data_IF_655419255108
#
_entry.id   IF_655419255108
#
_cell.length_a   1.000
_cell.length_b   1.000
_cell.length_c   1.000
_cell.angle_alpha   90.00
_cell.angle_beta   90.00
_cell.angle_gamma   90.00
#
_symmetry.space_group_name_H-M   'P 1'
#
loop_
_entity.id
_entity.type
_entity.pdbx_description
1 polymer ?
#
# COMPACT_ATOMS: atom_id res chain seq x y z
N UNK A 1 6.45 -17.42 -12.82
CA UNK A 1 7.51 -16.29 -12.37
C UNK A 1 6.29 -15.03 -12.11
N UNK A 2 6.61 -14.62 -10.92
CA UNK A 2 6.74 -13.99 -10.15
C UNK A 2 6.91 -14.00 -8.30
N UNK A 3 8.01 -14.85 -7.86
CA UNK A 3 7.98 -14.47 -7.04
C UNK A 3 9.81 -14.10 -7.34
N UNK A 4 10.83 -13.12 -6.56
CA UNK A 4 11.37 -12.50 -7.32
C UNK A 4 12.68 -12.86 -6.27
N UNK A 5 12.21 -13.14 -4.91
CA UNK A 5 13.38 -13.45 -3.45
C UNK A 5 12.41 -14.24 -2.70
N UNK A 6 12.81 -15.33 -2.12
CA UNK A 6 12.44 -16.22 -1.01
C UNK A 6 13.08 -16.07 0.00
N UNK A 7 12.86 -15.68 1.17
CA UNK A 7 13.36 -15.58 2.58
C UNK A 7 12.64 -16.81 3.50
N UNK A 8 14.12 -17.92 3.79
CA UNK A 8 13.82 -18.87 3.95
C UNK A 8 14.18 -18.85 5.70
N UNK A 9 14.73 -18.59 6.38
CA UNK A 9 15.61 -18.43 7.53
C UNK A 9 14.67 -18.69 8.59
N UNK A 10 13.28 -17.86 8.87
CA UNK A 10 12.57 -17.59 9.41
C UNK A 10 11.27 -18.87 10.09
N UNK A 11 10.49 -18.63 10.41
CA UNK A 11 9.37 -19.42 10.89
C UNK A 11 8.48 -19.82 9.56
N UNK A 12 8.10 -19.04 9.20
CA UNK A 12 7.67 -18.89 8.03
C UNK A 12 8.35 -18.20 6.84
N UNK A 13 8.26 -18.55 5.60
CA UNK A 13 8.59 -17.99 4.12
C UNK A 13 8.19 -16.40 4.04
N UNK A 14 9.13 -15.90 3.12
CA UNK A 14 8.91 -14.45 2.60
C UNK A 14 8.83 -13.99 1.53
N UNK A 15 7.46 -13.94 1.08
CA UNK A 15 7.81 -13.98 -0.70
C UNK A 15 7.60 -12.94 -1.08
N UNK A 16 9.04 -12.48 -2.21
CA UNK A 16 9.17 -10.82 -2.22
C UNK A 16 8.77 -10.99 -3.83
N UNK A 17 8.13 -9.47 -4.58
CA UNK A 17 8.15 -9.70 -5.90
C UNK A 17 8.55 -9.09 -6.46
N UNK A 18 9.98 -8.26 -5.91
CA UNK A 18 11.08 -7.46 -6.31
C UNK A 18 12.15 -7.53 -5.84
N UNK A 19 13.03 -7.31 -6.96
CA UNK A 19 14.65 -7.45 -6.63
C UNK A 19 15.15 -5.97 -6.35
N UNK A 20 14.28 -5.14 -6.06
CA UNK A 20 14.27 -3.80 -5.41
C UNK A 20 14.05 -3.44 -4.30
N UNK A 21 14.72 -4.20 -2.90
CA UNK A 21 14.19 -4.18 -1.94
C UNK A 21 15.70 -4.20 -1.10
N UNK A 22 15.55 -2.75 0.11
CA UNK A 22 16.75 -2.77 0.83
C UNK A 22 17.07 -3.56 1.70
N UNK A 23 18.04 -3.76 2.82
CA UNK A 23 18.16 -4.55 3.55
C UNK A 23 17.85 -4.52 5.17
N UNK A 24 17.09 -2.86 5.33
CA UNK A 24 16.86 -2.69 6.67
C UNK A 24 15.25 -3.02 5.93
N UNK A 25 14.50 -2.92 5.30
CA UNK A 25 13.24 -3.69 4.74
C UNK A 25 12.90 -5.35 4.51
N UNK A 26 14.21 -5.63 4.21
CA UNK A 26 14.12 -7.24 4.76
C UNK A 26 14.49 -7.69 6.00
N UNK A 27 14.81 -6.67 6.82
CA UNK A 27 15.06 -7.63 8.31
C UNK A 27 13.76 -7.21 8.70
N UNK A 28 12.90 -6.08 8.60
CA UNK A 28 11.18 -5.97 8.71
C UNK A 28 10.72 -7.05 8.53
N UNK A 29 10.59 -7.36 7.16
CA UNK A 29 10.08 -8.49 6.85
C UNK A 29 10.33 -9.76 7.53
N UNK A 30 11.79 -10.46 7.57
CA UNK A 30 12.03 -11.01 8.34
C UNK A 30 11.89 -11.46 10.34
N UNK A 31 11.82 -10.36 10.71
CA UNK A 31 11.19 -9.90 12.38
C UNK A 31 9.57 -10.16 11.90
N UNK A 32 8.99 -9.83 11.38
CA UNK A 32 7.25 -10.23 10.99
C UNK A 32 7.19 -11.87 10.71
N UNK A 33 7.89 -12.45 9.92
CA UNK A 33 8.31 -13.61 9.57
C UNK A 33 8.69 -14.93 10.48
N UNK A 34 9.13 -14.02 11.74
CA UNK A 34 9.62 -14.97 12.76
C UNK A 34 8.36 -15.26 13.89
N UNK A 35 7.12 -14.22 13.55
CA UNK A 35 6.14 -14.15 14.70
C UNK A 35 5.22 -15.21 14.88
N UNK A 36 4.86 -16.04 16.12
CA UNK A 36 4.20 -17.20 16.18
C UNK A 36 2.85 -17.42 15.84
N UNK A 37 2.87 -16.07 15.13
CA UNK A 37 1.13 -16.25 14.81
C UNK A 37 1.27 -15.72 13.28
N UNK A 38 1.88 -16.01 12.73
CA UNK A 38 1.78 -15.24 11.01
C UNK A 38 1.62 -16.86 10.69
N UNK A 39 0.69 -16.59 9.50
CA UNK A 39 0.29 -17.87 8.97
C UNK A 39 0.27 -18.09 7.30
N UNK A 40 1.36 -19.26 7.34
CA UNK A 40 1.82 -19.45 5.88
C UNK A 40 2.68 -19.12 5.41
N UNK A 41 3.14 -17.84 5.23
CA UNK A 41 4.19 -16.40 4.96
C UNK A 41 3.47 -14.95 4.97
N UNK A 42 4.55 -14.33 4.78
CA UNK A 42 4.33 -12.90 4.41
C UNK A 42 4.73 -12.78 3.27
N UNK A 43 3.89 -11.82 2.31
CA UNK A 43 4.09 -11.47 1.00
C UNK A 43 4.27 -10.40 1.09
N UNK A 44 5.05 -9.78 0.27
CA UNK A 44 5.61 -7.68 -0.09
C UNK A 44 5.69 -8.26 -1.37
N UNK A 45 4.86 -6.71 -1.64
CA UNK A 45 4.35 -6.75 -3.39
C UNK A 45 6.15 -5.80 -3.62
N UNK A 46 6.02 -5.94 -4.90
CA UNK A 46 6.91 -4.74 -5.65
C UNK A 46 7.13 -3.61 -5.23
N UNK A 47 6.29 -2.69 -4.67
CA UNK A 47 6.89 -1.26 -4.14
C UNK A 47 7.43 -1.12 -2.37
N UNK A 48 7.29 -2.29 -2.32
CA UNK A 48 7.85 -3.18 -0.91
C UNK A 48 9.26 -1.52 -0.11
N UNK A 49 8.90 -1.23 0.91
CA UNK A 49 10.14 -0.18 1.37
C UNK A 49 9.99 -0.29 3.01
N UNK A 50 10.65 -0.01 3.71
CA UNK A 50 11.06 0.42 4.89
C UNK A 50 9.92 1.30 5.31
N UNK A 51 9.12 0.82 6.35
CA UNK A 51 7.78 1.66 7.39
C UNK A 51 7.98 1.47 8.49
N UNK A 52 7.08 2.11 9.64
CA UNK A 52 6.39 2.43 10.66
C UNK A 52 6.39 0.14 11.39
N UNK A 53 7.26 -0.34 12.35
CA UNK A 53 6.41 -1.76 12.67
C UNK A 53 6.35 -2.78 11.31
N UNK A 54 5.83 -2.37 10.09
CA UNK A 54 5.84 -3.17 9.02
C UNK A 54 6.13 -2.59 7.76
N UNK A 55 6.97 -3.03 7.01
CA UNK A 55 7.22 -2.63 5.58
C UNK A 55 5.90 -1.63 5.05
N UNK A 56 6.06 -0.91 4.46
CA UNK A 56 4.64 -0.56 3.73
C UNK A 56 4.88 -1.59 2.07
N UNK A 57 3.84 -1.59 1.57
CA UNK A 57 3.94 -3.16 0.42
C UNK A 57 3.78 -4.06 1.10
N UNK A 58 3.32 -4.56 1.93
CA UNK A 58 3.78 -6.02 3.07
C UNK A 58 1.93 -6.42 3.12
N UNK A 59 1.55 -7.81 2.94
CA UNK A 59 0.58 -8.15 3.39
C UNK A 59 0.78 -9.66 4.23
N UNK A 60 0.10 -9.43 5.48
CA UNK A 60 0.30 -10.22 6.53
C UNK A 60 -0.56 -11.06 6.99
N UNK A 61 -0.81 -12.20 6.69
CA UNK A 61 -1.72 -13.38 7.42
C UNK A 61 -1.71 -13.67 8.85
N UNK A 62 -2.48 -13.56 9.72
CA UNK A 62 -2.20 -14.10 11.13
C UNK A 62 -3.40 -14.62 11.61
N UNK A 63 -3.22 -15.73 12.87
CA UNK A 63 -4.09 -16.17 13.42
C UNK A 63 -4.28 -15.51 14.61
N UNK A 64 -5.88 -15.30 15.51
CA UNK A 64 -6.08 -14.70 16.08
C UNK A 64 -4.94 -13.59 17.33
N UNK A 65 -4.67 -12.67 16.16
CA UNK A 65 -3.81 -11.36 16.33
C UNK A 65 -4.26 -10.24 15.63
N UNK A 66 -3.58 -9.32 15.95
CA UNK A 66 -3.66 -8.04 14.85
C UNK A 66 -2.52 -6.95 15.58
N UNK A 67 -1.73 -6.75 14.38
CA UNK A 67 -0.44 -5.66 14.49
C UNK A 67 -0.60 -4.17 14.20
N UNK A 68 -1.33 -3.77 15.33
CA UNK A 68 -1.77 -2.24 15.15
C UNK A 68 -0.82 -1.53 14.22
N UNK A 69 0.40 -1.58 14.58
CA UNK A 69 1.54 -0.75 13.66
C UNK A 69 1.45 -1.20 12.61
N UNK A 70 1.26 -2.66 11.99
CA UNK A 70 1.52 -2.64 10.54
C UNK A 70 0.17 -2.34 9.81
N UNK A 71 -0.82 -1.74 10.39
CA UNK A 71 -1.61 -0.77 9.86
C UNK A 71 -1.14 0.96 9.50
N UNK A 72 -0.79 0.97 10.76
CA UNK A 72 0.10 2.27 10.91
C UNK A 72 -0.24 3.32 11.81
N UNK A 73 -0.69 2.19 13.10
CA UNK A 73 -1.02 2.77 14.17
C UNK A 73 0.12 3.03 15.46
N UNK A 74 0.47 4.05 15.68
CA UNK A 74 1.78 3.67 16.53
C UNK A 74 1.28 3.54 18.18
N UNK A 75 1.91 2.49 18.25
CA UNK A 75 1.43 1.22 19.99
C UNK A 75 2.55 1.30 20.66
N UNK A 76 2.70 1.96 22.28
CA UNK A 76 3.52 1.69 23.16
C UNK A 76 2.54 0.63 23.75
N UNK A 77 3.61 -0.32 24.57
CA UNK A 77 3.30 -1.06 25.87
C UNK A 77 2.13 -2.85 25.43
N UNK A 78 3.27 -3.60 25.23
CA UNK A 78 3.06 -4.53 26.45
C UNK A 78 4.45 -5.20 26.50
N UNK A 79 4.60 -5.58 27.90
CA UNK A 79 5.76 -5.92 28.05
C UNK A 79 6.19 -7.75 28.35
N UNK A 80 6.67 -7.88 26.69
CA UNK A 80 6.57 -9.19 26.13
C UNK A 80 7.70 -8.34 24.98
N UNK A 81 8.87 -9.33 24.78
CA UNK A 81 10.35 -9.49 24.37
C UNK A 81 9.83 -9.47 23.23
N UNK A 82 9.63 -8.71 22.11
CA UNK A 82 9.21 -8.64 21.12
C UNK A 82 10.85 -8.25 20.11
N UNK A 83 11.08 -9.05 18.93
CA UNK A 83 11.99 -8.42 17.97
C UNK A 83 12.05 -6.88 17.58
N UNK A 84 10.88 -6.20 17.59
CA UNK A 84 11.04 -5.16 17.06
C UNK A 84 9.22 -4.50 17.97
N UNK A 85 9.81 -3.55 18.98
CA UNK A 85 8.60 -2.61 19.75
C UNK A 85 7.41 -2.49 18.78
N UNK A 86 7.62 -2.37 17.66
CA UNK A 86 6.14 -1.84 16.61
C UNK A 86 5.50 -3.42 16.22
N UNK A 87 5.94 -4.39 16.76
CA UNK A 87 5.66 -5.63 16.61
C UNK A 87 4.66 -5.69 17.60
N UNK A 88 3.89 -4.79 18.18
CA UNK A 88 2.91 -5.36 19.80
C UNK A 88 2.05 -5.63 18.76
N UNK A 89 0.57 -6.46 19.25
CA UNK A 89 0.09 -7.16 19.04
C UNK A 89 -1.13 -7.36 19.84
N UNK A 90 -2.61 -7.02 19.42
CA UNK A 90 -3.45 -7.95 20.01
C UNK A 90 -4.21 -9.20 19.80
N UNK A 91 -4.34 -10.16 20.96
CA UNK A 91 -5.01 -11.35 20.43
C UNK A 91 -6.66 -11.06 20.55
N UNK A 92 -6.96 -11.97 19.73
CA UNK A 92 -8.58 -11.92 19.72
C UNK A 92 -9.07 -12.71 20.73
N UNK A 93 -10.09 -11.73 20.99
CA UNK A 93 -11.02 -12.46 22.53
C UNK A 93 -10.61 -11.45 23.44
N UNK A 94 -9.29 -10.50 23.53
CA UNK A 94 -9.06 -9.13 24.15
C UNK A 94 -9.75 -8.08 24.16
N UNK A 95 -10.58 -7.27 25.40
CA UNK A 95 -11.18 -6.31 25.00
C UNK A 95 -10.70 -5.25 23.83
N UNK A 96 -9.35 -5.20 24.23
CA UNK A 96 -8.37 -3.79 23.21
C UNK A 96 -8.43 -4.69 21.58
N UNK A 97 -8.39 -5.95 21.42
CA UNK A 97 -8.76 -6.48 20.10
C UNK A 97 -10.06 -5.93 19.35
N UNK A 98 -11.54 -6.09 20.28
CA UNK A 98 -12.34 -5.39 20.04
C UNK A 98 -12.69 -4.34 19.51
N UNK A 99 -11.88 -3.41 20.46
CA UNK A 99 -11.94 -1.80 20.81
C UNK A 99 -11.04 -1.48 19.10
N UNK A 100 -10.22 -2.30 18.59
CA UNK A 100 -9.31 -2.03 17.62
C UNK A 100 -9.86 -2.49 16.55
N UNK A 101 -10.23 -3.51 16.09
CA UNK A 101 -11.35 -3.86 15.36
C UNK A 101 -12.38 -3.04 14.96
N UNK A 102 -13.13 -2.43 15.67
CA UNK A 102 -14.46 -1.10 15.78
C UNK A 102 -13.68 -0.23 15.72
N UNK A 103 -12.95 0.57 15.58
CA UNK A 103 -12.06 1.94 16.07
C UNK A 103 -11.80 2.08 13.71
N UNK A 104 -10.80 0.47 13.59
CA UNK A 104 -10.26 0.35 12.36
C UNK A 104 -11.73 0.43 11.25
N UNK A 105 -12.69 -0.10 11.87
CA UNK A 105 -13.27 0.14 10.85
C UNK A 105 -14.28 1.25 10.85
N UNK A 106 -14.84 1.83 11.79
CA UNK A 106 -15.32 3.04 11.91
C UNK A 106 -14.31 4.15 11.29
N UNK A 107 -12.77 4.17 11.03
CA UNK A 107 -11.50 4.82 10.31
C UNK A 107 -11.73 4.53 8.85
N UNK A 108 -12.29 3.44 8.43
CA UNK A 108 -12.46 2.78 7.08
C UNK A 108 -13.58 3.45 6.47
N UNK A 109 -15.23 3.70 7.22
CA UNK A 109 -16.14 4.21 6.90
C UNK A 109 -15.78 5.98 6.59
N UNK A 110 -15.88 6.10 7.23
CA UNK A 110 -15.00 7.56 7.22
C UNK A 110 -14.10 7.98 6.04
N UNK A 111 -13.42 6.87 6.16
CA UNK A 111 -12.59 7.85 5.00
C UNK A 111 -13.38 7.33 3.88
N UNK A 112 -13.92 6.37 3.29
CA UNK A 112 -14.88 5.97 2.72
C UNK A 112 -15.24 7.72 2.14
N UNK A 113 -16.37 8.06 3.01
CA UNK A 113 -17.19 8.99 3.13
C UNK A 113 -16.29 10.25 2.96
N UNK A 114 -15.01 10.65 3.37
CA UNK A 114 -14.10 11.70 2.68
C UNK A 114 -14.13 11.84 1.35
N UNK A 115 -13.84 10.38 0.94
CA UNK A 115 -13.37 10.26 -0.74
C UNK A 115 -14.75 10.21 -1.67
N UNK A 116 -15.77 10.18 -0.68
CA UNK A 116 -17.29 10.42 -1.65
C UNK A 116 -17.27 12.08 -1.53
N UNK A 117 -17.63 12.77 -0.77
CA UNK A 117 -17.31 14.07 -0.27
C UNK A 117 -16.33 14.88 -1.53
N UNK A 118 -15.20 14.35 -1.49
CA UNK A 118 -14.06 14.63 -2.54
C UNK A 118 -14.30 14.68 -3.94
N UNK A 119 -15.16 13.35 -4.04
CA UNK A 119 -15.64 13.00 -5.95
C UNK A 119 -16.53 14.18 -5.94
N UNK A 120 -17.59 14.47 -5.10
CA UNK A 120 -18.76 15.20 -5.65
C UNK A 120 -18.48 16.70 -5.44
N UNK A 121 -17.55 17.41 -4.88
CA UNK A 121 -16.70 18.76 -5.35
C UNK A 121 -15.77 19.10 -6.46
N UNK A 122 -15.23 17.81 -6.66
CA UNK A 122 -14.07 17.63 -7.88
C UNK A 122 -15.17 17.55 -9.23
N UNK A 123 -16.50 16.88 -8.85
CA UNK A 123 -16.82 16.89 -10.32
C UNK A 123 -18.59 18.08 -10.26
N UNK A 124 -18.41 18.88 -9.59
CA UNK A 124 -18.81 19.91 -8.71
C UNK A 124 -17.89 21.77 -9.77
N UNK A 125 -16.93 20.87 -9.29
CA UNK A 125 -15.48 22.07 -9.92
C UNK A 125 -15.41 21.51 -11.55
N UNK A 126 -15.23 20.80 -11.57
CA UNK A 126 -15.22 20.45 -13.40
C UNK A 126 -16.89 20.68 -14.10
N UNK A 127 -17.36 19.90 -13.35
CA UNK A 127 -18.58 21.08 -14.20
C UNK A 127 -18.98 22.31 -14.96
N UNK A 128 -18.70 23.16 -13.92
CA UNK A 128 -18.56 24.65 -14.24
C UNK A 128 -17.59 24.81 -15.34
N UNK A 129 -16.83 23.96 -16.00
CA UNK A 129 -15.52 24.10 -16.86
C UNK A 129 -15.29 23.29 -18.12
N UNK A 130 -16.29 22.39 -17.91
CA UNK A 130 -16.87 21.23 -19.33
C UNK A 130 -17.90 21.27 -20.10
N UNK A 131 -18.09 21.02 -21.33
CA UNK A 131 -19.39 20.55 -21.82
C UNK A 131 -20.26 19.51 -20.55
N UNK A 132 -21.45 19.57 -21.00
CA UNK A 132 -22.10 18.90 -19.84
C UNK A 132 -21.58 17.09 -19.92
N UNK A 133 -21.68 16.40 -18.88
CA UNK A 133 -20.99 14.91 -18.98
C UNK A 133 -21.90 14.46 -18.39
N UNK A 134 -21.46 13.27 -18.30
CA UNK A 134 -22.05 11.96 -17.06
C UNK A 134 -21.28 10.99 -16.35
N UNK A 135 -20.94 10.36 -15.47
CA UNK A 135 -20.38 9.62 -14.77
C UNK A 135 -20.74 8.23 -15.31
N UNK A 136 -19.87 7.81 -16.31
CA UNK A 136 -20.62 6.43 -17.20
C UNK A 136 -20.09 5.16 -16.10
N UNK A 137 -19.20 5.34 -15.39
CA UNK A 137 -17.97 4.03 -15.29
C UNK A 137 -18.11 3.90 -13.62
N UNK A 138 -18.35 2.44 -12.96
CA UNK A 138 -18.20 2.10 -11.48
C UNK A 138 -17.09 2.76 -11.24
N UNK A 139 -17.07 3.78 -10.10
CA UNK A 139 -15.75 4.42 -9.25
C UNK A 139 -14.82 3.55 -8.69
N UNK A 140 -13.53 3.33 -9.38
CA UNK A 140 -12.42 2.45 -8.92
C UNK A 140 -12.28 3.15 -7.68
N UNK A 141 -12.79 1.92 -6.43
CA UNK A 141 -12.46 2.72 -4.77
C UNK A 141 -11.40 1.36 -4.38
N UNK A 142 -10.26 1.65 -4.04
CA UNK A 142 -9.48 0.23 -2.97
C UNK A 142 -8.99 0.69 -1.87
N UNK A 143 -9.14 0.22 -0.59
CA UNK A 143 -7.99 0.33 0.69
C UNK A 143 -7.06 -0.03 0.40
N UNK A 144 -5.85 0.84 0.61
CA UNK A 144 -4.64 -0.05 0.63
C UNK A 144 -4.28 0.00 2.08
N UNK A 145 -4.77 0.36 3.20
CA UNK A 145 -4.01 0.32 4.18
C UNK A 145 -5.58 -0.26 5.46
N UNK A 146 -5.33 -1.10 5.68
CA UNK A 146 -6.47 -2.13 6.73
C UNK A 146 -6.12 -3.47 7.21
N UNK A 147 -6.86 -4.07 7.88
CA UNK A 147 -7.38 -5.81 8.37
C UNK A 147 -8.46 -5.84 8.20
N UNK A 148 -8.79 -7.21 7.23
CA UNK A 148 -9.98 -8.04 7.23
C UNK A 148 -9.97 -9.66 7.66
N UNK A 149 -11.18 -10.11 7.79
CA UNK A 149 -11.27 -11.03 8.38
C UNK A 149 -10.95 -11.90 6.95
N UNK A 150 -10.03 -12.67 6.66
CA UNK A 150 -10.71 -13.75 5.40
C UNK A 150 -9.95 -15.13 5.23
N UNK A 151 -10.67 -16.33 4.37
CA UNK A 151 -10.16 -17.70 4.25
C UNK A 151 -8.89 -17.55 3.35
N UNK A 152 -7.86 -18.20 3.84
CA UNK A 152 -6.71 -18.70 3.16
C UNK A 152 -6.32 -19.54 3.41
N UNK A 153 -5.72 -20.72 2.78
CA UNK A 153 -4.69 -21.82 2.80
C UNK A 153 -5.29 -22.83 4.65
N UNK A 154 -6.67 -22.99 4.16
CA UNK A 154 -7.73 -23.25 5.15
C UNK A 154 -7.97 -23.17 5.81
N UNK A 155 -7.42 -21.82 6.51
CA UNK A 155 -7.87 -21.07 8.03
C UNK A 155 -8.77 -20.17 7.85
N UNK A 156 -9.26 -19.35 8.48
CA UNK A 156 -9.98 -18.05 8.89
C UNK A 156 -8.64 -16.65 9.66
N UNK A 157 -8.23 -15.82 8.89
CA UNK A 157 -7.27 -15.25 9.32
C UNK A 157 -7.03 -13.78 9.20
N UNK A 158 -6.69 -12.98 9.93
CA UNK A 158 -6.50 -11.76 9.75
C UNK A 158 -5.42 -11.35 9.02
N UNK A 159 -6.18 -10.54 7.66
CA UNK A 159 -5.32 -10.11 6.91
C UNK A 159 -4.69 -8.72 6.95
N UNK A 160 -3.76 -8.52 7.09
CA UNK A 160 -3.12 -7.25 6.89
C UNK A 160 -2.56 -6.87 5.70
N UNK A 161 -3.39 -5.48 5.69
CA UNK A 161 -2.53 -5.22 4.28
C UNK A 161 -1.72 -3.46 4.82
N UNK A 162 -0.41 -3.41 3.98
CA UNK A 162 -0.05 -2.02 4.23
C UNK A 162 0.55 -1.85 2.76
N UNK A 163 -0.07 -0.52 2.40
CA UNK A 163 0.57 -0.33 1.30
C UNK A 163 0.48 -1.55 -0.16
N UNK A 164 -1.11 -2.07 -0.40
CA UNK A 164 -1.48 -3.22 -0.53
C UNK A 164 -2.62 -3.17 -0.50
N UNK A 165 -3.26 -3.09 -2.54
CA UNK A 165 -4.67 -3.36 -2.43
C UNK A 165 -5.30 -5.18 -2.35
N UNK A 166 -6.67 -4.97 -1.98
CA UNK A 166 -7.16 -6.38 -2.31
C UNK A 166 -7.28 -6.66 -3.97
N UNK A 167 -6.90 -7.86 -4.55
CA UNK A 167 -6.60 -8.35 -5.99
C UNK A 167 -7.67 -9.72 -6.38
N UNK A 168 -8.19 -9.96 -5.46
CA UNK A 168 -8.95 -11.17 -6.14
C UNK A 168 -9.41 -11.34 -7.50
N UNK A 169 -9.80 -12.22 -7.90
CA UNK A 169 -10.39 -12.58 -9.34
C UNK A 169 -11.37 -11.21 -9.74
N UNK A 170 -11.08 -10.93 -10.59
CA UNK A 170 -12.28 -9.68 -11.05
C UNK A 170 -12.05 -8.37 -10.17
N UNK A 171 -11.51 -8.32 -9.04
CA UNK A 171 -11.42 -6.75 -8.32
C UNK A 171 -10.76 -5.72 -9.07
N UNK A 172 -11.44 -4.68 -9.24
CA UNK A 172 -10.86 -2.93 -9.52
C UNK A 172 -10.17 -2.43 -8.90
N UNK A 173 -9.08 -2.42 -9.00
CA UNK A 173 -8.09 -1.68 -8.40
C UNK A 173 -7.33 -0.64 -9.25
N UNK A 174 -6.83 0.55 -8.33
CA UNK A 174 -6.32 1.87 -8.76
C UNK A 174 -4.47 1.54 -7.97
N UNK A 175 -3.34 1.60 -9.21
CA UNK A 175 -2.40 1.54 -8.82
C UNK A 175 -1.02 3.01 -9.31
N UNK A 176 -1.27 4.39 -8.67
CA UNK A 176 -0.81 5.41 -8.75
C UNK A 176 0.81 5.29 -8.96
N UNK A 177 1.08 5.64 -10.20
CA UNK A 177 2.90 5.95 -9.72
C UNK A 177 2.70 7.85 -8.70
N UNK A 178 4.37 8.03 -9.28
CA UNK A 178 4.44 9.60 -8.50
C UNK A 178 3.80 10.61 -9.17
N UNK A 179 4.04 11.70 -9.11
CA UNK A 179 3.60 12.97 -8.87
C UNK A 179 4.36 13.22 -10.49
N UNK A 180 3.32 12.77 -12.12
CA UNK A 180 3.65 12.94 -13.42
C UNK A 180 3.80 11.49 -13.71
N UNK A 181 4.02 10.67 -13.28
CA UNK A 181 4.44 9.53 -13.96
C UNK A 181 2.74 8.63 -13.80
N UNK A 182 2.74 7.38 -14.76
CA UNK A 182 1.62 6.74 -15.11
C UNK A 182 0.95 6.28 -13.89
N UNK A 183 -0.14 6.27 -14.37
CA UNK A 183 -1.80 4.98 -13.01
C UNK A 183 -1.67 3.81 -13.74
N UNK A 184 -2.49 2.95 -13.00
CA UNK A 184 -3.01 1.97 -14.12
C UNK A 184 -4.31 1.62 -13.30
N UNK A 185 -5.12 1.31 -14.07
CA UNK A 185 -6.56 0.59 -13.91
C UNK A 185 -6.45 -0.88 -14.44
N UNK A 186 -6.43 -1.63 -12.52
CA UNK A 186 -5.87 -3.13 -12.79
C UNK A 186 -7.59 -3.49 -12.53
N UNK A 187 -7.01 -4.97 -13.07
CA UNK A 187 -7.86 -6.43 -12.65
C UNK A 187 -7.31 -6.93 -11.74
N UNK A 188 -8.25 -7.27 -10.37
CA UNK A 188 -7.00 -8.38 -9.98
C UNK A 188 -7.03 -9.72 -10.49
N UNK A 189 -6.30 -10.76 -10.43
CA UNK A 189 -5.84 -12.43 -10.93
C UNK A 189 -6.32 -13.32 -9.55
N UNK A 190 -6.20 -13.03 -8.58
CA UNK A 190 -6.52 -13.68 -7.05
C UNK A 190 -5.66 -14.41 -6.88
N UNK A 191 -4.19 -14.19 -6.91
CA UNK A 191 -3.17 -15.28 -6.66
C UNK A 191 -3.35 -15.17 -5.48
N UNK A 192 -2.72 -16.87 -5.27
CA UNK A 192 -3.21 -17.14 -3.79
C UNK A 192 -1.44 -17.01 -2.68
N UNK A 193 -0.49 -16.77 -3.10
CA UNK A 193 0.34 -16.55 -2.75
C UNK A 193 0.69 -15.15 -2.39
N UNK A 194 0.08 -14.16 -2.72
CA UNK A 194 -0.40 -12.95 -2.65
C UNK A 194 -1.03 -12.39 -1.38
N UNK A 195 -1.79 -13.49 -1.27
CA UNK A 195 -3.14 -13.63 -0.09
C UNK A 195 -4.18 -12.46 -1.12
N UNK A 196 -4.45 -12.46 -2.36
CA UNK A 196 -5.08 -12.00 -3.22
C UNK A 196 -4.60 -10.45 -2.88
N UNK A 197 -3.77 -10.01 -3.30
CA UNK A 197 -3.42 -8.60 -3.03
C UNK A 197 -2.32 -8.46 -4.24
N UNK A 198 -2.15 -6.91 -4.17
CA UNK A 198 -1.07 -6.34 -5.39
C UNK A 198 -0.88 -4.93 -4.47
N UNK A 199 0.35 -4.48 -5.33
CA UNK A 199 0.84 -3.29 -4.77
C UNK A 199 -0.73 -2.01 -5.17
N UNK A 200 0.10 -1.39 -3.77
CA UNK A 200 -0.84 0.11 -4.35
C UNK A 200 -0.50 0.94 -4.96
N UNK A 201 0.97 1.14 -5.10
CA UNK A 201 1.35 2.03 -5.76
C UNK A 201 2.93 2.02 -6.04
N UNK A 202 3.67 3.12 -6.60
CA UNK A 202 5.00 3.05 -7.13
C UNK A 202 6.13 2.46 -5.73
N UNK A 203 5.85 2.97 -4.95
CA UNK A 203 6.67 3.12 -3.15
C UNK A 203 7.99 4.19 -3.29
N UNK A 204 8.34 4.22 -2.26
CA UNK A 204 9.47 5.33 -2.08
C UNK A 204 10.83 4.51 -2.10
N UNK A 205 12.20 5.05 -2.72
CA UNK A 205 13.07 4.64 -2.80
C UNK A 205 13.82 5.44 -1.51
N UNK A 206 12.95 6.50 -1.56
CA UNK A 206 13.67 7.35 -0.48
C UNK A 206 12.80 7.94 0.83
N UNK A 207 13.33 8.52 2.03
CA UNK A 207 12.50 9.07 2.79
C UNK A 207 12.35 10.52 2.32
N UNK A 208 11.19 11.06 3.28
CA UNK A 208 11.04 12.34 2.48
C UNK A 208 11.95 13.56 2.74
N UNK A 209 12.46 13.36 4.18
CA UNK A 209 13.75 14.55 4.41
C UNK A 209 14.76 14.11 3.46
N UNK A 210 15.24 12.82 3.11
CA UNK A 210 16.33 12.56 1.87
C UNK A 210 15.98 13.49 0.76
N UNK A 211 14.35 13.04 0.12
CA UNK A 211 14.21 13.91 -0.73
C UNK A 211 14.41 15.21 -1.03
N UNK A 212 13.98 15.68 0.35
CA UNK A 212 13.72 17.19 0.49
C UNK A 212 15.29 18.06 0.19
N UNK A 213 16.57 17.00 1.05
CA UNK A 213 17.90 17.45 1.22
C UNK A 213 18.58 17.09 -0.30
N UNK A 214 17.82 15.94 -1.34
CA UNK A 214 18.40 15.97 -2.32
C UNK A 214 18.07 16.35 -4.01
N UNK A 215 17.15 16.70 -3.77
CA UNK A 215 16.45 17.55 -4.88
C UNK A 215 15.99 19.15 -4.74
N UNK A 216 15.56 19.74 -6.10
CA UNK A 216 15.23 21.42 -5.98
C UNK A 216 14.21 21.41 -6.47
N UNK A 217 13.82 22.77 -6.62
CA UNK A 217 12.78 22.92 -7.24
C UNK A 217 12.76 22.83 -8.74
N UNK A 218 14.01 23.10 -9.19
CA UNK A 218 14.59 22.86 -10.71
C UNK A 218 14.25 21.24 -10.84
N UNK A 219 14.60 20.65 -10.20
CA UNK A 219 14.28 19.54 -10.19
C UNK A 219 13.24 19.12 -10.66
N UNK A 220 12.37 19.36 -9.64
CA UNK A 220 10.77 19.70 -9.62
C UNK A 220 10.28 19.80 -10.97
N UNK A 221 10.76 20.44 -11.27
CA UNK A 221 10.39 21.15 -12.37
C UNK A 221 10.13 20.32 -13.98
N UNK A 222 11.29 20.19 -13.66
CA UNK A 222 11.95 19.25 -15.09
C UNK A 222 11.60 17.43 -14.83
N UNK A 223 11.05 17.19 -13.46
CA UNK A 223 10.73 15.30 -13.77
C UNK A 223 9.02 15.58 -13.45
N UNK A 224 8.60 16.99 -13.21
CA UNK A 224 6.72 16.82 -13.69
C UNK A 224 6.82 17.56 -14.96
N UNK A 225 7.26 17.70 -15.98
CA UNK A 225 7.13 18.90 -17.37
C UNK A 225 5.79 17.98 -17.58
N UNK A 226 4.97 18.72 -17.93
CA UNK A 226 3.45 18.48 -19.09
C UNK A 226 2.66 17.54 -17.96
N UNK A 227 2.77 18.14 -17.22
CA UNK A 227 2.00 18.30 -15.43
C UNK A 227 1.47 19.12 -15.31
N UNK A 228 0.46 19.95 -14.96
CA UNK A 228 0.15 21.37 -13.70
C UNK A 228 -0.47 20.59 -12.10
N UNK A 229 0.71 21.15 -11.54
CA UNK A 229 1.27 21.13 -10.54
C UNK A 229 1.86 22.15 -9.21
N UNK A 230 2.17 21.78 -7.77
CA UNK A 230 2.79 22.66 -7.58
C UNK A 230 4.33 22.09 -7.46
N UNK A 231 4.91 23.35 -7.62
CA UNK A 231 5.83 22.90 -7.69
C UNK A 231 7.10 24.34 -6.51
N UNK A 232 6.88 23.78 -5.38
CA UNK A 232 7.70 24.66 -4.25
C UNK A 232 7.85 23.54 -3.40
N UNK A 233 9.29 24.38 -2.42
CA UNK A 233 9.36 23.41 -1.74
C UNK A 233 8.75 22.38 -1.14
N UNK A 234 7.45 22.80 -0.44
CA UNK A 234 6.44 22.13 0.48
C UNK A 234 5.64 20.65 -0.45
N UNK A 235 6.15 20.02 -1.77
CA UNK A 235 6.00 19.42 -2.16
C UNK A 235 7.21 18.23 -2.61
N UNK A 236 8.71 18.66 -2.89
CA UNK A 236 9.79 17.95 -3.16
C UNK A 236 10.31 16.65 -2.06
N UNK A 237 9.35 16.63 -1.29
CA UNK A 237 9.36 15.13 -0.46
C UNK A 237 8.39 13.69 -1.68
N UNK A 238 7.94 14.78 -2.55
CA UNK A 238 7.09 14.02 -3.61
C UNK A 238 7.27 13.72 -4.91
N UNK A 239 8.80 14.48 -5.14
CA UNK A 239 9.04 14.42 -6.44
C UNK A 239 9.31 13.28 -6.96
N UNK A 240 8.94 12.88 -8.46
CA UNK A 240 9.55 11.99 -8.67
C UNK A 240 10.10 10.83 -8.69
N UNK A 241 11.17 11.26 -8.69
CA UNK A 241 12.91 10.68 -8.04
C UNK A 241 12.46 10.04 -6.87
N UNK A 242 11.94 10.46 -5.66
CA UNK A 242 12.01 9.96 -4.55
C UNK A 242 11.09 8.22 -4.88
N UNK A 243 10.76 8.23 -5.54
CA UNK A 243 9.96 6.96 -5.60
C UNK A 243 10.59 5.69 -6.58
N UNK A 244 10.01 4.38 -6.75
CA UNK A 244 10.44 3.38 -7.41
C UNK A 244 9.99 3.94 -9.07
N UNK A 245 10.31 3.34 -9.86
CA UNK A 245 9.48 3.08 -11.64
C UNK A 245 8.12 2.59 -11.56
N UNK A 246 6.88 2.81 -11.44
CA UNK A 246 5.90 2.30 -11.76
C UNK A 246 5.94 1.44 -12.73
N UNK A 247 6.10 1.28 -13.93
CA UNK A 247 6.43 0.43 -15.06
C UNK A 247 7.05 -0.48 -14.57
N UNK A 248 8.06 -0.96 -13.52
CA UNK A 248 8.88 -2.10 -13.39
C UNK A 248 7.98 -2.41 -12.32
N UNK A 249 7.49 -1.78 -11.40
CA UNK A 249 6.36 -2.50 -10.44
C UNK A 249 4.91 -3.30 -10.83
N UNK A 250 4.78 -2.68 -11.76
CA UNK A 250 4.10 -2.85 -12.71
C UNK A 250 4.22 -4.47 -13.42
N UNK A 251 5.56 -4.88 -14.35
CA UNK A 251 6.16 -5.39 -14.87
C UNK A 251 6.26 -6.81 -13.51
N UNK A 252 6.36 -6.36 -12.60
CA UNK A 252 7.07 -7.68 -11.10
C UNK A 252 5.50 -8.10 -10.79
N UNK A 253 4.66 -7.60 -11.04
CA UNK A 253 3.64 -8.02 -10.29
C UNK A 253 2.38 -8.63 -11.36
N UNK A 254 2.23 -8.89 -12.91
CA UNK A 254 2.05 -9.36 -14.04
C UNK A 254 1.16 -10.57 -13.56
N UNK A 255 1.35 -11.04 -12.18
CA UNK A 255 0.51 -12.42 -12.23
C UNK A 255 -0.77 -12.24 -11.18
N UNK A 256 -0.45 -11.25 -10.44
CA UNK A 256 -1.20 -10.41 -9.29
C UNK A 256 -2.38 -9.49 -9.75
N UNK A 257 -2.08 -9.40 -11.47
CA UNK A 257 -3.07 -8.10 -11.72
C UNK A 257 -2.99 -8.18 -12.97
N UNK A 258 -4.00 -7.29 -14.08
CA UNK A 258 -4.39 -7.10 -15.24
C UNK A 258 -4.37 -5.60 -15.49
N UNK A 259 -3.40 -4.96 -16.16
CA UNK A 259 -3.91 -3.67 -16.37
C UNK A 259 -5.10 -3.74 -17.30
N UNK A 260 -5.71 -3.08 -17.48
CA UNK A 260 -7.23 -2.44 -18.17
C UNK A 260 -6.58 -1.75 -18.76
N UNK A 261 -6.33 -0.22 -17.99
CA UNK A 261 -6.18 1.33 -18.36
C UNK A 261 -5.14 1.36 -18.04
N UNK A 262 -3.61 3.05 -18.74
CA UNK A 262 -3.06 2.92 -18.63
C UNK A 262 -3.30 4.73 -18.64
N UNK A 263 -3.16 5.35 -17.45
CA UNK A 263 -3.17 6.86 -17.20
C UNK A 263 -2.00 7.85 -17.11
N UNK A 264 -2.03 8.95 -17.82
CA UNK A 264 -1.43 10.07 -17.88
C UNK A 264 -2.15 10.90 -17.07
N UNK A 265 -1.46 11.73 -15.96
CA UNK A 265 -1.69 12.70 -15.27
C UNK A 265 -1.64 14.05 -15.89
N UNK A 266 -2.98 14.43 -15.56
CA UNK A 266 -2.46 16.07 -16.92
C UNK A 266 -2.84 17.13 -15.29
N UNK A 267 -3.05 16.78 -14.17
CA UNK A 267 -3.03 17.94 -13.13
C UNK A 267 -2.82 17.24 -11.97
N UNK A 268 -2.02 17.79 -11.00
CA UNK A 268 -1.64 17.64 -9.17
C UNK A 268 -2.25 18.14 -8.60
N UNK A 269 -3.57 17.81 -7.94
CA UNK A 269 -3.66 18.86 -6.80
C UNK A 269 -2.74 18.08 -5.41
N UNK A 270 -1.83 18.37 -4.62
CA UNK A 270 -1.33 18.25 -3.56
C UNK A 270 -1.70 19.14 -2.42
N UNK A 271 -1.80 18.87 -1.35
CA UNK A 271 -1.72 19.73 -0.01
C UNK A 271 -0.60 19.90 0.43
#
# INVERSE_FOLDING_TARGET
MPVQQVLTDQRVPVKIWTDDVDDRSKEQLANIAGLPFVHHHVAAMPDVHLGIGATIGSVIATHKAIIPAAVGVDMERWMIQLPDRDLAYFPEGTEHFNDYVEAVHWAQEYAMANRQAMLDLVLDALARHLPPFTVTTEAVNCHHNYVAKEHHYGADVWVTRKGAIRAREGDLGIVPGSMGARSYIVRGKGNAESFCSSAHGAGRRMSRTAAEKHFTEADLEMQTAGVICRKDKGVLDEIPGAYKDIDQVMANQRDLTEILHTLKQVVCVKG
#
